data_IF_396951545765
#
_entry.id   IF_396951545765
#
_cell.length_a   1.000
_cell.length_b   1.000
_cell.length_c   1.000
_cell.angle_alpha   90.00
_cell.angle_beta   90.00
_cell.angle_gamma   90.00
#
_symmetry.space_group_name_H-M   'P 1'
#
loop_
_entity.id
_entity.type
_entity.pdbx_description
1 polymer ?
#
# COMPACT_ATOMS: atom_id res chain seq x y z
N UNK A 1 -30.52 -7.17 0.61
CA UNK A 1 -30.12 -7.90 -0.42
C UNK A 1 -28.56 -8.97 0.25
N UNK A 2 -28.78 -10.51 -0.70
CA UNK A 2 -27.33 -10.69 -0.73
C UNK A 2 -26.18 -10.29 -1.05
N UNK A 3 -24.69 -10.61 -1.31
CA UNK A 3 -23.48 -9.96 -1.68
C UNK A 3 -24.10 -10.74 -3.62
N UNK A 4 -24.45 -11.60 -3.52
CA UNK A 4 -24.15 -11.79 -4.89
C UNK A 4 -25.55 -11.29 -6.09
N UNK A 5 -26.49 -11.08 -5.30
CA UNK A 5 -27.58 -10.72 -5.83
C UNK A 5 -26.52 -8.75 -5.95
N UNK A 6 -26.69 -8.20 -5.08
CA UNK A 6 -25.60 -7.07 -5.22
C UNK A 6 -25.06 -7.12 -6.72
N UNK A 7 -24.01 -7.54 -6.47
CA UNK A 7 -22.83 -7.84 -7.69
C UNK A 7 -23.60 -7.89 -9.24
N UNK A 8 -24.93 -8.68 -8.99
CA UNK A 8 -25.81 -9.08 -9.90
C UNK A 8 -26.78 -7.97 -10.79
N UNK A 9 -27.59 -6.92 -9.61
CA UNK A 9 -28.08 -5.93 -9.48
C UNK A 9 -26.79 -4.38 -10.02
N UNK A 10 -26.01 -4.14 -9.41
CA UNK A 10 -24.82 -3.55 -9.76
C UNK A 10 -24.28 -3.66 -11.41
N UNK A 11 -24.09 -5.02 -11.83
CA UNK A 11 -23.91 -5.06 -13.25
C UNK A 11 -25.12 -4.64 -14.42
N UNK A 12 -26.20 -5.36 -13.75
CA UNK A 12 -27.38 -5.29 -14.75
C UNK A 12 -27.74 -3.21 -14.96
N UNK A 13 -27.94 -2.94 -13.53
CA UNK A 13 -27.94 -1.20 -13.57
C UNK A 13 -27.19 -0.44 -14.26
N UNK A 14 -25.31 -0.69 -14.16
CA UNK A 14 -24.62 -0.02 -14.91
C UNK A 14 -24.54 -0.38 -16.57
N UNK A 15 -24.95 -1.18 -16.83
CA UNK A 15 -24.64 -1.94 -18.30
C UNK A 15 -26.03 -1.30 -18.91
N UNK A 16 -27.24 -1.52 -18.44
CA UNK A 16 -28.22 -0.20 -18.59
C UNK A 16 -27.83 1.31 -18.98
N UNK A 17 -26.87 1.72 -18.08
CA UNK A 17 -26.50 3.16 -17.97
C UNK A 17 -25.38 3.64 -18.93
N UNK A 18 -24.71 2.29 -19.39
CA UNK A 18 -23.88 2.72 -20.39
C UNK A 18 -24.19 2.97 -21.96
N UNK A 19 -23.27 3.28 -22.87
CA UNK A 19 -23.65 3.61 -24.24
C UNK A 19 -23.27 1.66 -24.69
N UNK A 20 -23.81 1.52 -25.55
CA UNK A 20 -23.77 0.11 -26.32
C UNK A 20 -22.25 -0.51 -26.56
N UNK A 21 -21.58 0.10 -26.49
CA UNK A 21 -20.62 -0.39 -27.47
C UNK A 21 -19.36 -0.29 -26.25
N UNK A 22 -19.44 0.23 -24.91
CA UNK A 22 -19.11 -0.52 -23.66
C UNK A 22 -19.23 -2.04 -23.36
N UNK A 23 -18.92 -2.48 -22.68
CA UNK A 23 -18.38 -3.70 -22.24
C UNK A 23 -18.02 -4.05 -20.51
N UNK A 24 -19.09 -4.61 -20.35
CA UNK A 24 -18.98 -4.35 -18.44
C UNK A 24 -18.56 -6.09 -18.14
N UNK A 25 -17.53 -6.28 -17.26
CA UNK A 25 -17.18 -7.49 -16.91
C UNK A 25 -17.25 -7.23 -15.30
N UNK A 26 -17.16 -8.09 -14.53
CA UNK A 26 -17.05 -8.26 -12.74
C UNK A 26 -16.20 -9.97 -12.65
N UNK A 27 -15.21 -9.32 -12.30
CA UNK A 27 -14.32 -10.86 -11.93
C UNK A 27 -13.29 -10.60 -10.98
N UNK A 28 -13.13 -11.76 -10.10
CA UNK A 28 -12.43 -11.49 -8.60
C UNK A 28 -10.99 -11.08 -8.90
N UNK A 29 -10.67 -9.86 -8.39
CA UNK A 29 -8.75 -9.73 -8.21
C UNK A 29 -8.33 -9.78 -6.75
N UNK A 30 -6.97 -10.13 -6.80
CA UNK A 30 -6.23 -11.21 -5.88
C UNK A 30 -5.33 -9.46 -5.53
N UNK A 31 -5.53 -9.13 -3.82
CA UNK A 31 -4.73 -8.04 -3.49
C UNK A 31 -4.10 -8.79 -2.37
N UNK A 32 -2.89 -7.81 -2.10
CA UNK A 32 -1.77 -8.59 -1.13
C UNK A 32 -2.71 -9.27 0.38
N UNK A 33 -2.23 -9.81 0.84
CA UNK A 33 -2.22 -10.88 2.08
C UNK A 33 -3.65 -12.08 1.50
N UNK A 34 -3.18 -11.86 0.31
CA UNK A 34 -4.35 -13.38 -0.07
C UNK A 34 -5.94 -12.30 -0.35
N UNK A 35 -5.72 -11.39 -0.11
CA UNK A 35 -7.54 -10.91 0.12
C UNK A 35 -8.04 -11.06 -1.21
N UNK A 36 -9.31 -11.67 -1.72
CA UNK A 36 -9.87 -10.92 -2.93
C UNK A 36 -11.09 -10.20 -2.88
N UNK A 37 -10.85 -9.26 -4.46
CA UNK A 37 -11.84 -8.16 -4.17
C UNK A 37 -12.98 -8.81 -5.42
N UNK A 38 -14.31 -8.11 -5.54
CA UNK A 38 -14.38 -8.57 -6.84
C UNK A 38 -14.98 -6.77 -7.72
N UNK A 39 -13.87 -7.00 -9.20
CA UNK A 39 -13.63 -5.99 -9.51
C UNK A 39 -14.43 -5.58 -10.84
N UNK A 40 -14.80 -4.37 -10.95
CA UNK A 40 -16.09 -4.03 -12.35
C UNK A 40 -15.16 -3.27 -12.90
N UNK A 41 -15.23 -3.71 -14.05
CA UNK A 41 -14.11 -3.23 -14.93
C UNK A 41 -15.21 -2.84 -16.19
N UNK A 42 -15.16 -1.44 -16.72
CA UNK A 42 -16.16 -0.85 -18.13
C UNK A 42 -15.00 -0.90 -18.75
N UNK A 43 -15.04 -1.44 -20.04
CA UNK A 43 -14.47 -1.27 -21.47
C UNK A 43 -15.20 -0.35 -22.23
N UNK A 44 -14.23 0.82 -22.33
CA UNK A 44 -14.22 1.54 -23.63
C UNK A 44 -13.46 0.57 -24.79
N UNK A 45 -14.23 0.86 -25.78
CA UNK A 45 -13.69 -0.04 -26.62
C UNK A 45 -12.03 0.59 -27.66
N UNK A 46 -12.55 2.39 -27.09
CA UNK A 46 -11.16 3.10 -28.26
C UNK A 46 -9.93 3.35 -27.08
N UNK A 47 -9.89 2.59 -26.16
CA UNK A 47 -8.83 2.29 -24.99
C UNK A 47 -8.47 1.12 -24.62
N UNK A 48 -6.88 0.59 -24.32
CA UNK A 48 -6.72 -1.18 -23.97
C UNK A 48 -6.32 -1.12 -22.70
N UNK A 49 -6.83 -0.16 -22.16
CA UNK A 49 -6.24 -0.31 -20.60
C UNK A 49 -7.86 0.26 -19.82
N UNK A 50 -8.31 0.05 -18.47
CA UNK A 50 -9.78 0.42 -17.72
C UNK A 50 -9.04 0.50 -16.50
N UNK A 51 -9.91 1.24 -16.00
CA UNK A 51 -9.89 1.08 -13.89
C UNK A 51 -10.79 -0.02 -13.79
N UNK A 52 -9.80 -0.53 -12.80
CA UNK A 52 -11.07 -1.83 -12.10
C UNK A 52 -11.30 -0.83 -10.63
N UNK A 53 -12.52 -0.87 -10.57
CA UNK A 53 -13.76 -0.66 -9.17
C UNK A 53 -13.62 -1.77 -8.65
N UNK A 54 -13.35 -1.74 -7.28
CA UNK A 54 -13.66 -2.56 -5.89
C UNK A 54 -15.24 -2.46 -5.57
N UNK A 55 -16.12 -3.57 -5.73
CA UNK A 55 -17.33 -3.47 -5.38
C UNK A 55 -17.78 -3.47 -3.83
N UNK A 56 -16.47 -4.48 -3.23
CA UNK A 56 -16.50 -4.86 -1.94
C UNK A 56 -16.79 -3.48 -0.92
N UNK A 57 -16.06 -2.44 -1.14
CA UNK A 57 -16.50 -1.47 -0.02
C UNK A 57 -17.77 -0.83 -0.49
N UNK A 58 -18.54 -0.75 -1.77
CA UNK A 58 -19.66 -0.34 -1.91
C UNK A 58 -20.81 -1.57 -1.18
N UNK A 59 -20.47 -2.22 -1.45
CA UNK A 59 -20.94 -3.43 -0.49
C UNK A 59 -21.91 -2.89 0.47
N UNK A 60 -20.72 -2.92 1.50
CA UNK A 60 -20.97 -2.20 3.36
C UNK A 60 -21.43 -1.25 3.40
N UNK A 61 -21.15 0.04 2.39
CA UNK A 61 -22.22 1.53 1.71
C UNK A 61 -23.89 0.98 1.78
N UNK A 62 -24.18 -0.67 1.16
CA UNK A 62 -25.72 -0.61 1.12
C UNK A 62 -26.26 -1.31 2.18
N UNK A 63 -25.04 -1.99 3.08
CA UNK A 63 -25.48 -2.79 4.77
C UNK A 63 -25.53 -1.89 5.51
N UNK A 64 -24.85 -0.68 5.21
CA UNK A 64 -25.09 0.83 6.04
C UNK A 64 -26.20 1.64 5.55
N UNK A 65 -27.51 1.55 4.65
CA UNK A 65 -28.33 1.83 4.44
C UNK A 65 -28.24 2.65 3.49
N UNK A 66 -27.15 3.04 2.62
CA UNK A 66 -26.64 3.51 1.71
C UNK A 66 -27.67 3.21 0.19
N UNK A 67 -28.53 4.11 -0.47
CA UNK A 67 -29.54 3.37 -1.48
C UNK A 67 -28.62 2.87 -2.50
N UNK A 68 -28.86 2.46 -3.52
CA UNK A 68 -28.34 1.71 -4.84
C UNK A 68 -28.21 3.00 -5.55
N UNK A 69 -28.69 3.49 -6.01
CA UNK A 69 -28.83 4.88 -6.96
C UNK A 69 -27.33 5.69 -6.11
N UNK A 70 -27.66 5.66 -4.80
CA UNK A 70 -26.29 6.47 -4.76
C UNK A 70 -25.16 5.76 -4.78
N UNK A 71 -25.27 4.51 -4.41
CA UNK A 71 -24.06 3.79 -4.95
C UNK A 71 -23.85 3.49 -6.25
N UNK A 72 -24.63 2.86 -6.79
CA UNK A 72 -24.24 3.39 -9.17
C UNK A 72 -23.85 4.72 -9.39
N UNK A 73 -24.17 5.86 -8.64
CA UNK A 73 -23.76 7.35 -8.92
C UNK A 73 -22.11 7.80 -8.53
N UNK A 74 -22.07 6.91 -7.85
CA UNK A 74 -20.41 6.86 -6.94
C UNK A 74 -19.37 6.04 -7.70
N UNK A 75 -19.99 4.54 -8.47
CA UNK A 75 -19.32 3.76 -9.02
C UNK A 75 -18.91 4.72 -10.36
N UNK A 76 -20.08 5.48 -10.85
CA UNK A 76 -19.78 6.05 -12.40
C UNK A 76 -18.93 7.21 -12.55
N UNK A 77 -19.13 7.58 -11.08
CA UNK A 77 -18.14 8.98 -10.90
C UNK A 77 -17.04 8.56 -10.83
N UNK A 78 -16.31 7.50 -9.87
CA UNK A 78 -15.64 6.80 -9.90
C UNK A 78 -14.49 6.37 -11.29
N UNK A 79 -15.73 5.94 -12.48
CA UNK A 79 -15.22 5.42 -13.46
C UNK A 79 -14.91 6.72 -14.38
N UNK A 80 -15.68 8.03 -14.27
CA UNK A 80 -15.57 9.12 -15.13
C UNK A 80 -14.46 9.99 -14.68
N UNK A 81 -13.76 9.72 -12.91
CA UNK A 81 -12.72 10.48 -12.63
C UNK A 81 -11.51 9.47 -13.09
N UNK A 82 -11.62 8.12 -13.30
CA UNK A 82 -10.22 7.75 -13.38
C UNK A 82 -10.38 6.55 -14.73
N UNK A 83 -11.13 7.16 -15.75
CA UNK A 83 -11.21 6.44 -17.20
C UNK A 83 -9.61 6.81 -17.92
N UNK A 84 -9.90 6.52 -18.71
CA UNK A 84 -8.79 6.56 -19.76
C UNK A 84 -8.89 7.58 -20.80
N UNK A 85 -7.75 8.63 -21.19
CA UNK A 85 -7.98 9.79 -22.06
C UNK A 85 -7.38 9.25 -23.44
N UNK A 86 -6.56 8.25 -23.29
CA UNK A 86 -5.62 7.36 -24.56
C UNK A 86 -4.96 6.47 -23.52
N UNK A 87 -4.38 5.53 -25.06
CA UNK A 87 -3.92 4.29 -25.17
C UNK A 87 -2.52 4.21 -24.02
N UNK A 88 -2.74 3.29 -23.28
CA UNK A 88 -1.32 3.24 -22.55
C UNK A 88 -0.38 2.06 -22.91
N UNK A 89 1.10 2.43 -23.49
CA UNK A 89 1.44 1.46 -24.10
C UNK A 89 2.23 0.59 -23.04
N UNK A 90 2.37 -0.94 -22.71
CA UNK A 90 3.03 -1.24 -22.30
C UNK A 90 4.03 -2.17 -22.41
N UNK A 91 4.55 -1.86 -23.59
CA UNK A 91 5.51 -2.95 -24.32
C UNK A 91 7.00 -2.69 -23.56
N UNK A 92 6.79 -1.48 -23.30
CA UNK A 92 8.55 -0.96 -22.56
C UNK A 92 8.23 -1.76 -21.49
N UNK A 93 7.46 -2.77 -21.05
CA UNK A 93 7.92 -3.47 -20.06
C UNK A 93 8.34 -4.82 -20.40
N UNK A 94 7.94 -5.24 -21.48
CA UNK A 94 9.49 -6.29 -22.23
C UNK A 94 10.54 -6.00 -21.86
N UNK A 95 10.82 -4.53 -22.44
CA UNK A 95 12.66 -4.60 -22.28
C UNK A 95 12.85 -3.58 -20.67
N UNK A 96 14.03 -4.73 -20.30
CA UNK A 96 14.77 -4.12 -19.12
C UNK A 96 15.04 -3.11 -19.28
N UNK A 97 15.91 -2.61 -20.63
CA UNK A 97 16.68 -1.27 -20.09
C UNK A 97 15.63 -0.21 -20.25
N UNK A 98 14.54 -0.21 -20.52
CA UNK A 98 13.38 0.87 -20.43
C UNK A 98 13.21 1.04 -19.05
N UNK A 99 13.04 -0.48 -18.69
CA UNK A 99 12.48 -0.20 -17.10
C UNK A 99 13.43 0.24 -15.95
N UNK A 100 14.54 -0.71 -15.77
CA UNK A 100 15.53 -0.33 -15.10
C UNK A 100 15.98 0.99 -14.16
N UNK A 101 15.47 2.25 -14.54
CA UNK A 101 15.53 3.18 -13.86
C UNK A 101 14.38 3.57 -13.09
N UNK A 102 13.16 2.43 -13.39
CA UNK A 102 11.87 2.42 -12.82
C UNK A 102 11.22 1.35 -12.16
N UNK A 103 12.35 0.04 -11.42
CA UNK A 103 12.51 -0.68 -10.92
C UNK A 103 12.40 -0.21 -9.38
N UNK A 104 11.35 -0.38 -8.29
CA UNK A 104 11.09 -0.36 -7.28
C UNK A 104 10.80 -1.36 -6.37
N UNK A 105 11.19 -1.53 -5.10
CA UNK A 105 10.95 -2.16 -4.44
C UNK A 105 9.75 -1.91 -3.33
N UNK A 106 8.92 -2.94 -2.39
CA UNK A 106 8.14 -2.41 -1.71
C UNK A 106 8.28 -3.89 -0.26
N UNK A 107 7.73 -3.64 0.75
CA UNK A 107 7.47 -4.55 1.77
C UNK A 107 6.01 -5.35 1.52
N UNK A 108 5.94 -6.52 1.84
CA UNK A 108 4.72 -7.36 2.19
C UNK A 108 4.76 -8.33 3.16
N UNK A 109 3.80 -8.35 3.87
CA UNK A 109 3.73 -9.80 4.91
C UNK A 109 4.17 -10.51 4.34
N UNK A 110 5.30 -11.22 4.74
CA UNK A 110 5.55 -12.71 4.41
C UNK A 110 4.81 -13.71 4.25
N UNK A 111 4.21 -14.46 5.63
CA UNK A 111 3.65 -15.37 5.97
C UNK A 111 1.81 -15.28 5.06
N UNK A 112 1.21 -14.09 5.02
CA UNK A 112 0.29 -14.16 4.66
C UNK A 112 0.17 -13.89 3.03
N UNK A 113 1.62 -13.51 2.15
CA UNK A 113 1.91 -13.79 1.01
C UNK A 113 2.05 -15.16 0.18
N UNK A 114 2.55 -15.94 1.10
CA UNK A 114 2.95 -17.52 0.66
C UNK A 114 2.64 -18.02 -1.12
N UNK A 115 1.12 -17.82 -1.16
CA UNK A 115 0.85 -18.13 -2.76
C UNK A 115 1.02 -16.98 -3.35
N UNK A 116 1.34 -16.17 -3.68
CA UNK A 116 1.78 -14.94 -4.19
C UNK A 116 3.23 -15.10 -4.50
N UNK A 117 3.71 -15.45 -3.26
CA UNK A 117 5.22 -15.42 -3.50
C UNK A 117 6.22 -16.64 -4.27
N UNK A 118 5.03 -17.24 -4.69
CA UNK A 118 5.51 -18.67 -5.42
C UNK A 118 5.68 -18.19 -6.92
N UNK A 119 5.68 -17.19 -7.59
CA UNK A 119 5.74 -16.67 -8.85
C UNK A 119 6.11 -15.03 -8.94
N UNK A 120 6.75 -14.61 -7.81
CA UNK A 120 7.35 -13.67 -7.59
C UNK A 120 8.65 -13.55 -6.70
N UNK A 121 9.78 -12.67 -7.92
CA UNK A 121 11.02 -13.03 -7.19
C UNK A 121 10.63 -11.72 -5.54
N UNK A 122 11.67 -12.49 -4.65
CA UNK A 122 11.75 -11.88 -3.11
C UNK A 122 12.67 -12.15 -2.76
N UNK A 123 12.41 -11.65 -1.30
CA UNK A 123 14.21 -11.29 -0.49
C UNK A 123 13.20 -11.44 0.81
N UNK A 124 13.42 -12.32 1.42
CA UNK A 124 12.92 -12.60 3.07
C UNK A 124 13.72 -11.58 3.93
N UNK A 125 13.02 -10.43 4.88
CA UNK A 125 13.51 -9.80 5.41
C UNK A 125 12.60 -9.86 7.34
N UNK A 126 13.19 -10.47 7.87
CA UNK A 126 12.52 -10.59 9.09
C UNK A 126 10.81 -10.93 9.20
N UNK A 127 9.91 -11.18 9.31
CA UNK A 127 8.71 -11.41 8.82
C UNK A 127 8.25 -10.87 7.39
N UNK A 128 8.43 -9.97 6.70
CA UNK A 128 8.26 -9.32 5.39
C UNK A 128 8.87 -10.50 4.07
N UNK A 129 8.36 -10.14 3.59
CA UNK A 129 9.04 -10.33 1.87
C UNK A 129 8.88 -8.58 1.08
N UNK A 130 10.39 -8.49 0.52
CA UNK A 130 10.76 -7.55 -0.26
C UNK A 130 10.47 -8.00 -1.79
N UNK A 131 9.53 -7.27 -2.21
CA UNK A 131 9.23 -7.88 -3.55
C UNK A 131 9.56 -6.45 -4.54
N UNK A 132 9.82 -6.13 -5.90
CA UNK A 132 10.10 -5.38 -6.87
C UNK A 132 8.79 -5.49 -7.59
N UNK A 133 8.90 -4.31 -8.03
CA UNK A 133 7.88 -3.95 -8.76
C UNK A 133 7.94 -2.47 -9.95
N UNK A 134 7.72 -2.40 -11.20
CA UNK A 134 8.19 -0.98 -12.01
C UNK A 134 6.95 0.11 -11.90
N UNK A 135 7.57 0.93 -11.51
CA UNK A 135 6.79 2.27 -11.89
C UNK A 135 7.01 2.69 -12.76
N UNK A 136 5.55 3.05 -12.79
CA UNK A 136 4.76 3.98 -13.70
C UNK A 136 3.78 4.65 -13.45
N UNK A 137 3.85 5.31 -11.87
CA UNK A 137 2.88 6.35 -11.86
C UNK A 137 3.11 7.67 -12.55
N UNK A 138 4.34 8.38 -13.25
CA UNK A 138 4.04 9.52 -13.97
C UNK A 138 3.42 9.24 -15.35
N UNK A 139 3.10 8.21 -15.39
CA UNK A 139 2.16 7.82 -17.10
C UNK A 139 0.60 7.59 -16.70
N UNK A 140 0.24 7.66 -15.48
CA UNK A 140 -0.95 7.05 -14.96
C UNK A 140 -1.69 8.18 -13.76
N UNK A 141 -2.40 8.85 -13.35
CA UNK A 141 -3.56 9.59 -12.97
C UNK A 141 -3.17 8.95 -11.54
N UNK A 142 -3.00 7.91 -10.67
CA UNK A 142 -2.66 7.38 -9.64
C UNK A 142 -1.19 6.74 -9.90
N UNK A 143 -0.70 6.03 -8.30
CA UNK A 143 0.42 5.20 -8.23
C UNK A 143 -0.01 4.29 -8.56
N UNK A 144 0.97 4.44 -10.10
CA UNK A 144 0.77 2.59 -10.66
C UNK A 144 1.97 2.16 -10.49
N UNK A 145 1.91 0.66 -10.10
CA UNK A 145 3.09 -0.42 -10.02
C UNK A 145 2.59 -1.50 -11.11
N UNK A 146 4.21 -2.65 -11.36
CA UNK A 146 3.75 -3.69 -12.00
C UNK A 146 4.77 -4.40 -11.25
N UNK A 147 3.87 -5.79 -10.75
CA UNK A 147 4.46 -6.99 -10.17
C UNK A 147 5.53 -7.41 -10.74
N UNK A 148 7.03 -7.11 -10.42
CA UNK A 148 7.82 -8.31 -11.32
C UNK A 148 7.50 -9.53 -10.83
N UNK A 149 7.49 -10.57 -12.08
CA UNK A 149 6.83 -11.62 -12.06
C UNK A 149 8.21 -12.90 -12.53
N UNK A 150 8.71 -13.78 -11.92
CA UNK A 150 9.44 -14.56 -12.38
C UNK A 150 9.50 -14.81 -13.64
N UNK A 151 8.59 -14.23 -14.37
CA UNK A 151 8.26 -14.75 -15.99
C UNK A 151 8.58 -13.31 -16.87
N UNK A 152 8.72 -12.52 -16.10
CA UNK A 152 8.85 -10.98 -16.52
C UNK A 152 10.71 -11.44 -16.35
N UNK A 153 10.98 -11.56 -15.04
CA UNK A 153 12.70 -11.80 -14.84
C UNK A 153 13.00 -12.48 -15.63
N UNK A 154 12.65 -13.80 -16.38
CA UNK A 154 13.21 -14.77 -17.44
C UNK A 154 13.45 -14.08 -18.35
N UNK A 155 11.88 -13.41 -19.20
CA UNK A 155 11.76 -12.94 -20.15
C UNK A 155 12.66 -11.75 -20.79
N UNK A 156 13.45 -10.81 -19.50
CA UNK A 156 14.14 -9.89 -19.43
C UNK A 156 15.97 -10.33 -19.59
N UNK A 157 15.89 -11.80 -19.10
CA UNK A 157 17.58 -12.38 -18.63
C UNK A 157 18.47 -11.75 -18.06
N UNK A 158 17.46 -11.38 -16.60
CA UNK A 158 18.71 -10.77 -15.91
C UNK A 158 18.21 -12.28 -14.58
N UNK A 159 19.06 -11.62 -13.40
CA UNK A 159 18.80 -12.18 -11.75
C UNK A 159 18.03 -11.22 -11.03
N UNK A 160 17.54 -11.98 -9.88
CA UNK A 160 17.58 -10.87 -8.50
C UNK A 160 18.57 -9.96 -8.15
N UNK A 161 19.38 -10.35 -8.36
CA UNK A 161 20.50 -9.22 -7.92
C UNK A 161 20.76 -7.79 -8.73
N UNK A 162 20.68 -8.55 -10.07
CA UNK A 162 20.12 -6.90 -10.86
C UNK A 162 19.11 -5.94 -10.42
N UNK A 163 17.82 -6.73 -10.30
CA UNK A 163 16.88 -6.18 -9.56
C UNK A 163 16.85 -5.41 -7.76
N UNK A 164 17.67 -6.35 -7.33
CA UNK A 164 18.11 -5.70 -5.99
C UNK A 164 19.04 -4.34 -6.02
N UNK A 165 19.89 -4.47 -7.36
CA UNK A 165 20.40 -3.38 -7.07
C UNK A 165 20.24 -2.02 -7.88
N UNK A 166 19.52 -2.13 -9.14
CA UNK A 166 18.52 -1.17 -9.61
C UNK A 166 17.43 -0.75 -8.08
N UNK A 167 16.58 -1.61 -8.08
CA UNK A 167 15.76 -1.23 -7.07
C UNK A 167 16.18 -0.16 -5.54
N UNK A 168 16.95 -0.36 -5.13
CA UNK A 168 17.98 0.43 -3.72
C UNK A 168 18.72 1.39 -4.47
N UNK A 169 18.60 1.72 -5.37
CA UNK A 169 19.18 3.29 -6.05
C UNK A 169 17.41 3.81 -6.36
N UNK A 170 16.75 3.26 -7.25
CA UNK A 170 15.73 3.90 -7.53
C UNK A 170 14.65 4.05 -6.70
N UNK A 171 14.32 3.48 -5.60
CA UNK A 171 13.12 3.47 -4.61
C UNK A 171 13.46 4.54 -3.96
N UNK A 172 14.68 5.16 -3.30
CA UNK A 172 14.78 6.30 -2.27
C UNK A 172 14.31 7.23 -3.32
N UNK A 173 14.65 7.43 -4.70
CA UNK A 173 15.05 8.71 -5.91
C UNK A 173 14.13 8.96 -6.34
N UNK A 174 12.56 7.98 -6.01
CA UNK A 174 11.39 8.05 -7.23
C UNK A 174 10.37 8.47 -6.02
N UNK A 175 10.65 7.30 -4.73
CA UNK A 175 9.52 7.70 -3.67
C UNK A 175 10.45 8.27 -1.84
N UNK A 176 10.95 9.47 -2.32
CA UNK A 176 12.03 9.81 -1.20
C UNK A 176 11.30 9.35 0.00
N UNK A 177 12.10 9.38 1.08
CA UNK A 177 11.81 9.36 2.06
C UNK A 177 11.18 10.29 3.47
N UNK A 178 9.87 10.10 3.69
CA UNK A 178 9.42 10.92 4.41
C UNK A 178 9.13 11.04 5.76
N UNK A 179 9.70 11.67 7.19
CA UNK A 179 9.35 11.33 8.46
C UNK A 179 8.46 12.61 9.16
N UNK A 180 7.58 12.11 9.50
CA UNK A 180 6.60 12.99 9.81
C UNK A 180 6.26 13.14 11.54
N UNK A 181 6.55 14.14 11.99
CA UNK A 181 6.03 14.03 13.47
C UNK A 181 4.54 13.39 13.58
N UNK A 182 3.77 12.42 14.61
CA UNK A 182 2.88 12.11 14.95
C UNK A 182 1.62 13.37 15.51
N UNK A 183 2.24 13.95 16.64
CA UNK A 183 1.44 15.53 16.67
C UNK A 183 1.31 16.51 16.05
N UNK A 184 2.57 16.65 15.66
CA UNK A 184 2.13 17.62 14.14
C UNK A 184 1.32 16.98 13.24
N UNK A 185 1.21 15.63 12.51
CA UNK A 185 -0.07 15.01 11.96
C UNK A 185 -1.52 15.25 12.20
N UNK A 186 -1.45 15.10 13.64
CA UNK A 186 -3.07 14.76 14.12
C UNK A 186 -3.36 16.42 14.42
N UNK A 187 -2.61 17.46 14.67
CA UNK A 187 -2.85 18.56 14.95
C UNK A 187 -3.48 19.07 13.19
N UNK A 188 -2.54 18.91 12.09
CA UNK A 188 -3.13 19.14 11.08
C UNK A 188 -4.67 18.66 10.32
N UNK A 189 -4.75 17.12 10.38
CA UNK A 189 -5.46 16.58 10.00
C UNK A 189 -6.54 16.45 11.07
N UNK A 190 -6.28 15.93 11.99
CA UNK A 190 -7.64 16.06 13.02
C UNK A 190 -7.48 17.14 14.08
N UNK A 191 -7.97 18.16 14.17
CA UNK A 191 -7.60 18.51 15.23
C UNK A 191 -8.45 19.11 16.34
N UNK A 192 -9.54 18.60 16.16
CA UNK A 192 -10.29 17.98 16.92
C UNK A 192 -9.71 17.06 18.24
N UNK A 193 -9.14 15.95 17.96
CA UNK A 193 -8.75 14.86 17.94
C UNK A 193 -7.33 15.25 18.94
N UNK A 194 -6.62 15.83 18.42
CA UNK A 194 -5.62 16.07 18.97
C UNK A 194 -5.87 17.72 20.12
N UNK A 195 -6.73 18.09 19.90
CA UNK A 195 -7.18 18.61 21.37
C UNK A 195 -7.88 18.03 22.08
N UNK A 196 -8.04 17.02 21.91
CA UNK A 196 -8.97 15.69 23.49
C UNK A 196 -7.39 15.61 23.87
N UNK A 197 -6.43 15.06 22.93
CA UNK A 197 -5.11 14.42 23.51
C UNK A 197 -4.18 15.41 24.55
N UNK A 198 -4.46 16.96 23.91
CA UNK A 198 -4.04 17.44 24.47
C UNK A 198 -3.89 17.90 25.72
N UNK A 199 -5.62 17.83 26.35
CA UNK A 199 -6.11 17.66 27.38
C UNK A 199 -5.91 16.49 28.19
N UNK A 200 -5.64 15.74 28.37
CA UNK A 200 -5.54 14.52 28.50
C UNK A 200 -3.89 14.11 29.04
N UNK A 201 -2.51 14.36 27.92
CA UNK A 201 -1.45 14.07 28.21
C UNK A 201 -0.65 15.32 27.86
N UNK A 202 0.81 15.37 27.44
CA UNK A 202 1.44 16.13 26.95
C UNK A 202 1.92 15.84 25.89
N UNK A 203 0.62 15.69 24.89
CA UNK A 203 0.24 15.03 23.42
C UNK A 203 1.71 16.15 22.40
N UNK A 204 1.61 17.17 22.27
CA UNK A 204 2.86 17.98 21.81
C UNK A 204 4.40 17.55 22.12
N UNK A 205 5.02 16.61 23.13
CA UNK A 205 5.99 16.11 23.47
C UNK A 205 6.03 14.27 22.88
N UNK A 206 5.04 13.97 22.27
CA UNK A 206 5.11 12.71 22.22
C UNK A 206 5.95 12.53 20.85
N UNK A 207 7.03 11.73 21.18
CA UNK A 207 8.03 11.08 20.47
C UNK A 207 7.93 10.24 19.60
N UNK A 208 7.01 10.12 19.26
CA UNK A 208 6.33 9.13 17.72
C UNK A 208 6.67 9.75 16.41
N UNK A 209 6.86 9.20 15.35
CA UNK A 209 7.17 9.57 14.22
C UNK A 209 6.97 8.70 13.16
N UNK A 210 5.82 8.65 12.53
CA UNK A 210 5.65 8.04 10.56
C UNK A 210 6.78 7.95 10.06
N UNK A 211 7.05 7.08 9.56
CA UNK A 211 8.12 6.87 8.84
C UNK A 211 7.67 6.03 7.53
N UNK A 212 7.51 6.78 5.93
CA UNK A 212 6.46 6.38 5.30
C UNK A 212 7.48 7.38 3.72
N UNK A 213 7.16 7.16 2.82
CA UNK A 213 7.81 7.98 1.42
C UNK A 213 6.85 8.69 1.56
N UNK A 214 7.36 9.91 0.44
CA UNK A 214 6.49 11.27 -0.09
C UNK A 214 5.43 10.91 -0.48
N UNK A 215 4.88 10.04 -1.23
CA UNK A 215 3.32 9.24 -1.84
C UNK A 215 3.09 8.63 -0.44
N UNK A 216 3.65 8.64 0.55
CA UNK A 216 2.65 7.80 1.36
C UNK A 216 1.51 6.48 1.15
N UNK A 217 2.06 5.70 0.03
CA UNK A 217 1.67 4.39 -0.77
C UNK A 217 2.79 3.14 -0.17
N UNK A 218 2.49 2.41 0.20
CA UNK A 218 3.97 1.59 0.61
C UNK A 218 4.91 1.98 1.35
N UNK A 219 4.49 2.98 1.47
CA UNK A 219 5.78 3.85 2.41
C UNK A 219 6.98 2.77 3.15
N UNK A 220 6.14 1.66 3.96
CA UNK A 220 6.99 0.84 4.97
C UNK A 220 8.02 0.45 4.46
N UNK A 221 8.38 0.60 3.05
CA UNK A 221 9.71 0.18 2.50
C UNK A 221 10.84 1.30 3.00
N UNK A 222 10.57 2.21 3.43
CA UNK A 222 11.52 3.10 3.32
C UNK A 222 12.44 2.83 5.35
N UNK A 223 12.00 2.13 5.80
CA UNK A 223 12.91 1.20 6.81
C UNK A 223 14.13 0.86 6.11
N UNK A 224 14.01 0.32 4.92
CA UNK A 224 15.31 -0.08 3.80
C UNK A 224 15.92 0.83 3.40
N UNK A 225 15.91 2.23 3.34
CA UNK A 225 16.42 2.81 2.50
C UNK A 225 17.97 2.78 2.92
N UNK A 226 18.87 3.10 2.45
CA UNK A 226 20.12 3.23 3.28
C UNK A 226 20.45 4.90 3.80
N UNK A 227 20.73 4.51 5.14
CA UNK A 227 20.97 5.73 5.89
C UNK A 227 19.68 5.90 7.20
N UNK A 228 18.74 5.92 6.58
CA UNK A 228 16.90 6.42 7.17
C UNK A 228 17.60 6.21 8.56
N UNK A 229 16.81 4.70 9.09
CA UNK A 229 17.12 4.62 10.37
C UNK A 229 18.44 4.86 11.15
N UNK A 230 19.56 4.69 10.94
CA UNK A 230 20.59 5.32 11.32
C UNK A 230 20.89 6.64 11.58
N UNK A 231 20.36 7.71 10.50
CA UNK A 231 20.12 9.17 10.41
C UNK A 231 18.88 9.17 11.59
N UNK A 232 17.89 8.99 11.72
CA UNK A 232 16.66 9.10 12.85
C UNK A 232 17.24 8.20 14.25
N UNK A 233 17.74 7.29 14.11
CA UNK A 233 18.44 6.70 15.31
C UNK A 233 19.44 7.94 16.37
N UNK A 234 20.32 8.73 15.14
CA UNK A 234 20.83 9.92 16.12
C UNK A 234 20.03 11.02 16.52
N UNK A 235 19.02 10.93 15.76
CA UNK A 235 18.18 12.66 16.04
C UNK A 235 17.65 11.98 17.32
N UNK A 236 16.98 10.88 17.59
CA UNK A 236 16.29 10.41 18.65
C UNK A 236 17.20 9.90 19.57
N UNK A 237 18.42 10.09 19.74
CA UNK A 237 19.53 9.57 20.52
C UNK A 237 19.62 8.07 21.16
N UNK A 238 19.28 7.61 20.14
CA UNK A 238 19.55 6.07 20.58
C UNK A 238 18.86 4.80 20.04
N UNK A 239 18.59 3.70 20.46
CA UNK A 239 17.33 2.69 19.37
C UNK A 239 16.20 3.33 19.32
N UNK A 240 15.72 2.30 18.59
CA UNK A 240 14.06 2.87 18.32
C UNK A 240 13.47 1.42 18.31
N UNK A 241 12.31 2.09 18.33
CA UNK A 241 11.14 0.70 18.42
C UNK A 241 10.09 0.92 17.08
N UNK A 242 9.95 0.18 16.38
CA UNK A 242 9.22 0.24 15.15
C UNK A 242 8.04 -0.55 14.96
N UNK A 243 6.99 0.04 14.67
CA UNK A 243 5.93 -0.70 14.38
C UNK A 243 5.29 -0.67 13.27
N UNK A 244 5.32 -1.68 12.70
CA UNK A 244 4.65 -1.69 11.61
C UNK A 244 3.05 -1.37 11.51
N UNK A 245 2.48 -0.30 11.32
CA UNK A 245 1.24 0.53 11.17
C UNK A 245 0.42 -0.36 9.72
N UNK A 246 0.67 -0.58 9.03
CA UNK A 246 0.55 -1.02 8.04
C UNK A 246 1.66 -1.17 6.28
N UNK A 247 1.36 -1.88 5.23
CA UNK A 247 2.16 -1.69 4.37
C UNK A 247 2.45 -0.16 3.81
N UNK A 248 2.29 0.88 4.26
CA UNK A 248 1.95 2.09 3.99
C UNK A 248 3.79 2.77 4.85
N UNK A 249 3.06 2.50 6.24
CA UNK A 249 4.08 3.28 7.23
C UNK A 249 4.28 2.38 8.47
N UNK A 250 5.64 2.71 8.79
CA UNK A 250 6.12 2.45 10.14
C UNK A 250 6.04 3.42 11.38
N UNK A 251 5.59 3.23 12.41
CA UNK A 251 5.49 4.03 13.38
C UNK A 251 7.15 3.81 14.16
N UNK A 252 7.47 5.09 14.56
CA UNK A 252 8.79 4.80 15.09
C UNK A 252 9.25 6.00 16.20
N UNK A 253 9.32 4.97 17.15
CA UNK A 253 9.52 6.07 18.21
C UNK A 253 10.74 5.50 19.06
N UNK A 254 11.76 6.25 19.85
CA UNK A 254 13.17 6.66 20.75
C UNK A 254 12.28 4.79 22.02
N UNK A 255 13.66 3.93 22.21
CA UNK A 255 13.22 2.81 23.20
C UNK A 255 13.81 3.43 24.54
N UNK A 256 13.02 3.60 24.96
CA UNK A 256 13.19 4.32 26.60
C UNK A 256 12.78 2.89 27.33
N UNK A 257 13.60 3.09 28.37
CA UNK A 257 13.99 1.82 29.33
C UNK A 257 12.37 1.92 30.26
N UNK A 258 11.57 2.99 30.24
CA UNK A 258 10.32 2.88 30.33
C UNK A 258 8.94 2.44 29.79
N UNK A 259 9.42 2.17 28.49
CA UNK A 259 8.30 1.68 27.55
C UNK A 259 7.67 0.52 27.75
N UNK A 260 6.19 0.11 28.70
CA UNK A 260 6.02 -1.38 28.90
C UNK A 260 5.85 -1.94 27.02
N UNK A 261 6.51 -2.96 26.81
CA UNK A 261 6.43 -3.38 25.66
C UNK A 261 5.97 -4.91 25.62
N UNK A 262 5.50 -5.30 26.88
CA UNK A 262 4.89 -6.66 27.16
C UNK A 262 3.47 -7.03 26.31
N UNK A 263 2.57 -5.84 26.29
CA UNK A 263 1.06 -6.21 25.97
C UNK A 263 1.23 -5.52 24.48
N UNK A 264 2.25 -4.61 23.78
CA UNK A 264 2.67 -4.03 22.48
C UNK A 264 2.18 -5.03 21.16
N UNK A 265 2.53 -6.62 21.28
CA UNK A 265 2.08 -7.15 20.06
C UNK A 265 0.47 -7.09 20.29
N UNK A 266 0.13 -7.21 21.23
CA UNK A 266 -1.36 -7.91 21.12
C UNK A 266 -2.45 -6.45 21.03
N UNK A 267 -1.75 -5.33 21.42
CA UNK A 267 -2.04 -4.13 20.77
C UNK A 267 -1.96 -3.77 19.18
N UNK A 268 -0.82 -4.27 18.66
CA UNK A 268 -0.82 -4.13 17.38
C UNK A 268 -1.64 -5.00 16.53
N UNK A 269 -2.07 -5.91 17.03
CA UNK A 269 -3.38 -7.05 16.68
C UNK A 269 -4.42 -6.65 16.35
N UNK A 270 -5.04 -6.02 17.55
CA UNK A 270 -6.05 -5.47 18.07
C UNK A 270 -6.19 -4.10 16.75
N UNK A 271 -5.52 -3.26 16.80
CA UNK A 271 -5.41 -2.39 15.79
C UNK A 271 -5.34 -2.79 14.91
N UNK A 272 -4.70 -3.64 14.07
CA UNK A 272 -4.74 -4.27 12.75
C UNK A 272 -6.35 -4.93 12.56
N UNK A 273 -7.04 -5.14 13.52
CA UNK A 273 -8.66 -5.78 12.99
C UNK A 273 -9.48 -5.23 13.29
N UNK A 274 -9.53 -4.05 13.69
CA UNK A 274 -10.75 -2.73 13.70
C UNK A 274 -9.97 -1.16 12.99
N UNK A 275 -8.89 -0.87 12.76
CA UNK A 275 -8.40 0.17 12.13
C UNK A 275 -7.83 0.08 10.27
N UNK A 276 -7.58 -1.11 10.32
CA UNK A 276 -6.17 -1.56 9.07
C UNK A 276 -7.50 -2.44 8.29
N UNK A 277 -7.14 -2.69 6.96
CA UNK A 277 -7.66 -3.07 6.18
C UNK A 277 -7.01 -4.62 5.91
N UNK A 278 -6.96 -5.81 5.84
CA UNK A 278 -6.87 -6.76 5.78
C UNK A 278 -5.55 -6.38 4.53
N UNK A 279 -5.98 -6.24 3.43
CA UNK A 279 -4.57 -6.03 2.29
C UNK A 279 -3.78 -4.97 2.78
N UNK A 280 -3.79 -4.16 3.60
CA UNK A 280 -2.27 -3.22 4.58
C UNK A 280 -1.81 -3.53 5.36
N UNK A 281 -2.56 -4.88 6.24
CA UNK A 281 -1.83 -5.39 7.25
C UNK A 281 -0.20 -5.84 6.87
N UNK A 282 0.64 -5.23 7.42
CA UNK A 282 2.21 -5.67 6.87
C UNK A 282 2.39 -6.64 7.90
N UNK A 283 2.52 -6.13 9.28
CA UNK A 283 3.22 -7.58 10.68
C UNK A 283 2.13 -7.04 11.99
N UNK A 284 2.21 -8.17 12.86
CA UNK A 284 1.49 -8.25 14.05
C UNK A 284 2.52 -8.17 15.21
N UNK A 285 3.71 -7.70 14.75
CA UNK A 285 4.61 -7.24 16.37
C UNK A 285 5.94 -5.94 16.23
N UNK A 286 6.33 -5.50 17.26
CA UNK A 286 7.08 -4.14 16.81
C UNK A 286 8.57 -5.17 16.47
N UNK A 287 9.27 -4.37 16.27
CA UNK A 287 10.80 -4.73 15.84
C UNK A 287 11.69 -3.54 16.59
N UNK A 288 12.74 -4.02 17.18
CA UNK A 288 13.97 -3.00 17.65
C UNK A 288 14.89 -2.70 16.72
N UNK A 289 15.16 -1.47 16.34
CA UNK A 289 16.34 -1.12 15.82
C UNK A 289 17.34 -0.41 16.64
N UNK A 290 18.74 -1.14 16.76
CA UNK A 290 19.70 -1.63 17.49
C UNK A 290 20.73 -0.32 16.43
N UNK A 291 20.67 0.98 17.51
CA UNK A 291 22.15 1.96 16.56
C UNK A 291 23.22 1.77 16.77
N UNK A 292 23.71 0.81 17.49
CA UNK A 292 25.35 0.59 17.49
C UNK A 292 25.69 -0.69 16.56
N UNK A 293 24.90 -1.61 16.28
CA UNK A 293 25.29 -2.52 14.99
C UNK A 293 24.39 -2.28 13.93
N UNK A 294 23.30 -1.06 13.86
CA UNK A 294 22.87 -0.74 12.46
C UNK A 294 21.88 -1.96 12.17
N UNK A 295 21.20 -3.17 12.70
CA UNK A 295 20.65 -3.83 12.50
C UNK A 295 18.79 -3.42 13.05
N UNK A 296 18.16 -4.06 12.68
CA UNK A 296 16.39 -4.67 12.97
C UNK A 296 16.22 -5.96 13.57
N UNK A 297 15.79 -6.14 14.73
CA UNK A 297 15.69 -7.38 15.25
C UNK A 297 14.15 -7.57 15.67
#
# INVERSE_FOLDING_TARGET
MKYTEFLHTIETEITARLDNDFKLTIHPVKKNNGMIYDGLVIINPKFNIAPTIYLNPYYHWYLDGVSIDSILDAILSTYNDFKPTEDFDISFCDDFSKVKEKIIFQLISYDKNQKQLKDVPYIKYLDFAIIFEVYVGAELPEFGTITVTDALLSRWGIDTETLIRASIQNTPRILPCSIINMAEFLAKKCPGYANQMRAVCDFDSLPMYILTNSRQTNGASAILYPGVLSSLAKKLGGNMLLIPSSIHEFLVMPLDSDIDVCNLSEFICEVNSTEVRDEEVLGERYYIYDSKTDTVY
#
